data_IF_250777227761
#
_entry.id   IF_250777227761
#
_cell.length_a   1.000
_cell.length_b   1.000
_cell.length_c   1.000
_cell.angle_alpha   90.00
_cell.angle_beta   90.00
_cell.angle_gamma   90.00
#
_symmetry.space_group_name_H-M   'P 1'
#
loop_
_entity.id
_entity.type
_entity.pdbx_description
1 polymer ?
#
# COMPACT_ATOMS: atom_id res chain seq x y z
N UNK A 1 11.27 17.42 -21.29
CA UNK A 1 11.12 16.25 -21.17
C UNK A 1 11.79 15.52 -21.04
N UNK A 2 12.96 14.88 -19.91
CA UNK A 2 14.06 13.94 -19.48
C UNK A 2 12.86 12.29 -19.75
N UNK A 3 11.87 12.10 -19.46
CA UNK A 3 11.43 10.89 -18.83
C UNK A 3 11.35 9.82 -20.14
N UNK A 4 11.78 8.65 -19.91
CA UNK A 4 11.20 7.85 -21.05
C UNK A 4 10.79 6.68 -20.52
N UNK A 5 9.92 6.35 -20.66
CA UNK A 5 9.06 5.75 -20.43
C UNK A 5 9.06 4.52 -20.91
N UNK A 6 8.99 2.97 -20.01
CA UNK A 6 9.53 1.51 -20.52
C UNK A 6 7.99 0.61 -20.21
N UNK A 7 7.51 -0.10 -21.23
CA UNK A 7 6.64 -1.48 -20.95
C UNK A 7 7.67 -2.49 -19.85
N UNK A 8 6.59 -3.44 -19.18
CA UNK A 8 6.86 -4.43 -18.37
C UNK A 8 7.65 -5.32 -19.49
N UNK A 9 8.88 -5.58 -19.38
CA UNK A 9 9.27 -6.60 -20.29
C UNK A 9 9.75 -6.45 -21.22
N UNK A 10 9.72 -5.29 -21.52
CA UNK A 10 10.77 -4.18 -22.23
C UNK A 10 12.45 -4.29 -22.40
N UNK A 11 12.68 -5.06 -23.11
CA UNK A 11 14.65 -4.86 -23.09
C UNK A 11 15.08 -3.77 -23.68
N UNK A 12 15.42 -2.63 -22.88
CA UNK A 12 15.46 -1.35 -23.13
C UNK A 12 17.68 -0.95 -22.88
N UNK A 13 18.04 -0.53 -24.11
CA UNK A 13 19.86 -0.64 -23.47
C UNK A 13 19.94 0.94 -23.12
N UNK A 14 19.90 1.03 -22.17
CA UNK A 14 20.46 2.17 -21.62
C UNK A 14 21.89 2.65 -21.52
N UNK A 15 23.05 1.67 -21.80
CA UNK A 15 24.82 2.03 -21.78
C UNK A 15 24.98 1.17 -23.17
N UNK A 16 25.91 1.08 -23.23
CA UNK A 16 27.21 0.36 -24.15
C UNK A 16 26.49 -1.39 -23.70
N UNK A 17 26.70 -1.73 -22.23
CA UNK A 17 27.01 -2.41 -21.60
C UNK A 17 25.76 -2.97 -20.67
N UNK A 18 25.07 -1.94 -20.56
CA UNK A 18 23.81 -2.44 -19.44
C UNK A 18 22.86 -2.66 -20.43
N UNK A 19 21.82 -3.45 -20.00
CA UNK A 19 20.42 -3.44 -20.85
C UNK A 19 19.13 -3.42 -19.69
N UNK A 20 18.18 -2.87 -19.61
CA UNK A 20 17.50 -2.97 -18.64
C UNK A 20 16.10 -3.62 -19.28
N UNK A 21 15.47 -3.89 -17.98
CA UNK A 21 13.85 -4.86 -17.76
C UNK A 21 13.36 -4.32 -16.50
N UNK A 22 11.90 -3.74 -16.88
CA UNK A 22 11.32 -3.30 -15.91
C UNK A 22 10.44 -4.69 -15.77
N UNK A 23 9.51 -4.97 -14.11
CA UNK A 23 8.80 -6.00 -14.46
C UNK A 23 7.66 -6.03 -13.08
N UNK A 24 7.00 -6.41 -13.26
CA UNK A 24 5.58 -6.11 -12.23
C UNK A 24 6.20 -6.34 -10.70
N UNK A 25 6.53 -5.18 -9.64
CA UNK A 25 6.56 -5.62 -8.50
C UNK A 25 5.34 -5.98 -7.36
N UNK A 26 3.93 -5.60 -7.70
CA UNK A 26 2.46 -5.56 -7.52
C UNK A 26 2.60 -5.01 -6.10
N UNK A 27 3.48 -3.26 -5.79
CA UNK A 27 3.13 -2.53 -5.20
C UNK A 27 1.62 -1.61 -4.75
N UNK A 28 2.11 -0.99 -6.14
CA UNK A 28 1.32 0.38 -6.57
C UNK A 28 1.44 -0.02 -8.41
N UNK A 29 0.25 0.69 -8.63
CA UNK A 29 0.32 0.52 -10.06
C UNK A 29 1.51 0.94 -10.82
N UNK A 30 2.25 0.39 -11.82
CA UNK A 30 3.40 0.66 -12.17
C UNK A 30 4.74 0.28 -11.72
N UNK A 31 4.68 0.03 -10.51
CA UNK A 31 5.43 -0.37 -9.52
C UNK A 31 6.54 -1.55 -10.19
N UNK A 32 7.31 -1.14 -10.47
CA UNK A 32 8.77 -2.03 -11.04
C UNK A 32 9.49 -2.54 -10.39
N UNK A 33 9.94 -3.93 -10.61
CA UNK A 33 11.30 -4.54 -10.51
C UNK A 33 12.32 -4.33 -11.67
N UNK A 34 13.53 -4.02 -11.00
CA UNK A 34 14.56 -3.47 -12.64
C UNK A 34 15.43 -4.61 -12.21
N UNK A 35 15.63 -5.74 -13.47
CA UNK A 35 16.62 -6.39 -14.16
C UNK A 35 17.37 -6.13 -14.50
N UNK A 36 18.73 -5.85 -14.63
CA UNK A 36 19.88 -5.42 -14.98
C UNK A 36 20.88 -6.52 -15.42
N UNK A 37 20.90 -6.63 -17.21
CA UNK A 37 21.85 -7.49 -17.93
C UNK A 37 22.97 -6.58 -18.29
N UNK A 38 24.28 -6.76 -17.41
CA UNK A 38 25.84 -6.09 -17.32
C UNK A 38 26.40 -6.89 -18.38
N UNK A 39 27.11 -6.14 -19.40
CA UNK A 39 28.13 -6.56 -20.30
C UNK A 39 27.21 -8.29 -21.08
N UNK A 40 28.11 -8.60 -21.54
CA UNK A 40 27.96 -9.91 -22.43
C UNK A 40 26.90 -10.80 -21.54
N UNK A 41 26.46 -10.31 -20.44
CA UNK A 41 26.13 -11.41 -19.02
C UNK A 41 26.85 -11.77 -18.18
N UNK A 42 27.70 -10.99 -18.26
CA UNK A 42 28.88 -11.07 -17.25
C UNK A 42 28.20 -10.91 -15.74
N UNK A 43 27.00 -10.37 -15.04
CA UNK A 43 26.82 -10.58 -13.71
C UNK A 43 25.09 -9.40 -14.35
N UNK A 44 24.37 -10.44 -13.59
CA UNK A 44 22.34 -9.68 -13.29
C UNK A 44 22.24 -9.71 -12.58
N UNK A 45 21.42 -8.11 -12.18
CA UNK A 45 21.65 -7.94 -10.95
C UNK A 45 20.07 -7.61 -10.95
N UNK A 46 19.09 -8.37 -10.02
CA UNK A 46 17.69 -7.83 -10.03
C UNK A 46 17.42 -6.65 -8.51
N UNK A 47 17.04 -5.47 -9.03
CA UNK A 47 16.48 -4.57 -7.19
C UNK A 47 15.03 -4.49 -7.48
N UNK A 48 14.35 -4.88 -6.37
CA UNK A 48 12.82 -4.95 -6.52
C UNK A 48 12.13 -3.81 -6.14
N UNK A 49 13.07 -2.52 -5.47
CA UNK A 49 12.42 -1.51 -4.83
C UNK A 49 11.55 -2.17 -4.09
N UNK A 50 10.56 -1.38 -3.62
CA UNK A 50 9.10 -1.98 -2.48
C UNK A 50 8.22 -2.81 -3.30
N UNK A 51 7.53 -4.07 -3.05
CA UNK A 51 6.95 -5.22 -3.76
C UNK A 51 6.36 -5.97 -2.60
N UNK A 52 5.10 -6.63 -3.02
CA UNK A 52 4.09 -7.14 -3.08
C UNK A 52 3.70 -8.56 -3.39
N UNK A 53 4.37 -9.70 -2.70
CA UNK A 53 4.49 -10.86 -3.21
C UNK A 53 3.63 -11.71 -2.50
N UNK A 54 2.27 -11.23 -2.66
CA UNK A 54 0.68 -12.14 -1.70
C UNK A 54 -0.11 -11.27 -2.91
N UNK A 55 -1.53 -11.80 -2.73
CA UNK A 55 -2.39 -11.41 -3.35
C UNK A 55 -3.01 -9.93 -3.08
N UNK A 56 -3.39 -9.25 -4.26
CA UNK A 56 -3.99 -7.77 -3.69
C UNK A 56 -5.39 -8.27 -4.43
N UNK A 57 -6.69 -7.26 -4.36
CA UNK A 57 -7.69 -7.27 -4.89
C UNK A 57 -7.30 -5.69 -6.61
N UNK A 58 -6.21 -5.05 -6.42
CA UNK A 58 -5.74 -4.43 -7.18
C UNK A 58 -4.40 -4.97 -7.99
N UNK A 59 -3.57 -5.73 -7.27
CA UNK A 59 -2.67 -5.31 -8.45
C UNK A 59 -2.17 -7.38 -9.07
N UNK A 60 -1.56 -7.77 -9.33
CA UNK A 60 -0.93 -9.19 -9.51
C UNK A 60 0.22 -8.98 -8.56
N UNK A 61 0.57 -10.31 -7.96
CA UNK A 61 1.87 -10.42 -6.99
C UNK A 61 3.19 -9.95 -7.79
N UNK A 62 4.13 -9.57 -7.65
CA UNK A 62 5.47 -9.65 -7.75
C UNK A 62 6.19 -10.75 -8.50
N UNK A 63 6.32 -10.27 -9.16
CA UNK A 63 7.41 -11.42 -10.37
C UNK A 63 8.53 -12.12 -9.48
N UNK A 64 8.58 -13.39 -9.88
CA UNK A 64 9.94 -14.30 -9.20
C UNK A 64 10.46 -14.89 -10.04
N UNK A 65 10.19 -14.92 -11.28
CA UNK A 65 11.18 -15.61 -12.56
C UNK A 65 11.68 -14.26 -13.35
N UNK A 66 12.93 -14.80 -13.74
CA UNK A 66 13.82 -14.02 -14.53
C UNK A 66 14.86 -15.10 -14.95
N UNK A 67 15.17 -14.11 -16.14
CA UNK A 67 16.24 -15.00 -17.17
C UNK A 67 17.31 -15.61 -16.93
N UNK A 68 17.95 -14.74 -16.03
CA UNK A 68 19.26 -14.82 -15.16
C UNK A 68 19.21 -13.72 -14.05
N UNK A 69 19.91 -14.39 -13.27
CA UNK A 69 20.08 -13.35 -11.56
C UNK A 69 21.43 -13.76 -10.83
N UNK A 70 22.42 -13.05 -10.80
CA UNK A 70 23.12 -13.45 -9.82
C UNK A 70 23.13 -12.73 -8.37
N UNK A 71 23.10 -11.60 -8.31
CA UNK A 71 22.71 -10.59 -7.45
C UNK A 71 20.92 -10.18 -7.39
N UNK A 72 20.16 -10.57 -5.82
CA UNK A 72 19.07 -9.86 -5.50
C UNK A 72 19.81 -8.83 -4.88
N UNK A 73 18.84 -7.48 -4.95
CA UNK A 73 18.61 -6.30 -3.73
C UNK A 73 17.01 -6.25 -3.50
N UNK A 74 16.93 -6.45 -2.11
CA UNK A 74 15.54 -6.65 -1.93
C UNK A 74 15.09 -5.21 -0.94
N UNK A 75 13.69 -4.98 -0.48
CA UNK A 75 13.44 -4.34 0.74
C UNK A 75 13.39 -5.31 1.71
N UNK A 76 13.05 -5.24 2.81
CA UNK A 76 12.81 -5.61 4.23
C UNK A 76 12.47 -4.84 4.96
N UNK A 77 11.27 -4.30 4.85
CA UNK A 77 10.30 -3.34 5.25
C UNK A 77 9.84 -3.90 6.71
N UNK A 78 9.04 -5.21 5.77
CA UNK A 78 8.58 -6.20 7.59
C UNK A 78 9.56 -7.27 7.69
N UNK A 79 10.92 -6.79 7.93
CA UNK A 79 11.85 -7.69 8.37
C UNK A 79 12.11 -8.40 9.08
N UNK A 80 11.02 -8.35 10.27
CA UNK A 80 11.75 -8.71 11.93
C UNK A 80 10.87 -9.68 12.11
N UNK A 81 11.12 -10.68 12.72
CA UNK A 81 10.23 -11.99 12.64
C UNK A 81 8.81 -12.24 13.30
N UNK A 82 8.37 -10.79 13.81
CA UNK A 82 6.61 -10.81 14.38
C UNK A 82 6.07 -9.96 12.95
N UNK A 83 6.76 -9.33 12.14
CA UNK A 83 6.49 -8.83 11.00
C UNK A 83 5.58 -9.93 10.33
N UNK A 84 4.68 -10.54 10.43
CA UNK A 84 3.70 -11.03 9.82
C UNK A 84 2.20 -10.81 10.57
N UNK A 85 1.73 -10.64 8.97
CA UNK A 85 0.40 -10.31 8.72
C UNK A 85 -0.71 -11.30 9.00
N UNK A 86 -1.68 -11.10 9.28
CA UNK A 86 -2.90 -12.21 9.19
C UNK A 86 -3.27 -12.17 7.55
N UNK A 87 -3.44 -13.56 6.93
CA UNK A 87 -3.84 -14.16 5.67
C UNK A 87 -4.85 -12.99 5.08
N UNK A 88 -5.78 -13.00 3.84
CA UNK A 88 -5.70 -11.91 3.76
C UNK A 88 -7.83 -12.18 3.76
N UNK A 89 -7.90 -13.25 3.79
CA UNK A 89 -9.00 -13.23 4.25
C UNK A 89 -9.63 -12.90 5.71
N UNK A 90 -9.20 -13.20 6.43
CA UNK A 90 -9.21 -13.04 7.86
C UNK A 90 -9.11 -11.08 7.89
N UNK A 91 -8.09 -10.62 7.11
CA UNK A 91 -8.04 -8.99 7.25
C UNK A 91 -9.14 -8.32 6.71
N UNK A 92 -9.76 -9.07 5.87
CA UNK A 92 -11.05 -8.27 5.28
C UNK A 92 -12.25 -8.95 5.96
N UNK A 93 -12.46 -9.88 6.82
CA UNK A 93 -13.51 -9.87 7.40
C UNK A 93 -13.49 -9.15 8.62
N UNK A 94 -12.13 -9.30 9.32
CA UNK A 94 -11.63 -8.15 10.74
C UNK A 94 -11.88 -6.87 10.20
N UNK A 95 -12.44 -6.52 8.82
CA UNK A 95 -12.48 -5.25 8.15
C UNK A 95 -13.93 -4.93 8.16
N UNK A 96 -14.23 -5.47 7.37
CA UNK A 96 -16.06 -5.68 7.37
C UNK A 96 -16.53 -5.59 8.53
N UNK A 97 -16.46 -6.77 9.87
CA UNK A 97 -16.52 -6.93 11.09
C UNK A 97 -16.85 -5.21 11.48
N UNK A 98 -15.36 -5.05 11.70
CA UNK A 98 -15.10 -3.30 12.58
C UNK A 98 -16.49 -2.60 11.50
N UNK A 99 -16.40 -2.42 10.39
CA UNK A 99 -17.19 -1.31 9.72
C UNK A 99 -18.03 -1.57 10.11
N UNK A 100 -18.96 -2.64 9.40
CA UNK A 100 -20.29 -2.96 9.87
C UNK A 100 -20.90 -2.64 10.98
N UNK A 101 -20.07 -2.77 12.36
CA UNK A 101 -20.37 -2.33 13.46
C UNK A 101 -20.35 -0.83 13.97
N UNK A 102 -20.15 -0.50 13.63
CA UNK A 102 -19.50 1.68 13.31
C UNK A 102 -20.89 1.75 12.57
N UNK A 103 -21.20 1.39 11.61
CA UNK A 103 -21.33 1.88 10.32
C UNK A 103 -23.23 1.47 11.25
N UNK A 104 -23.50 0.90 11.92
CA UNK A 104 -24.84 0.61 12.71
C UNK A 104 -25.64 1.85 12.78
N UNK A 105 -24.69 3.12 13.34
CA UNK A 105 -25.67 4.47 13.71
C UNK A 105 -24.20 5.61 13.36
N UNK A 106 -23.03 5.24 12.68
CA UNK A 106 -22.06 6.28 13.26
C UNK A 106 -21.35 5.88 11.41
N UNK A 107 -20.07 6.87 11.75
CA UNK A 107 -19.06 7.14 10.35
C UNK A 107 -18.11 6.47 10.43
N UNK A 108 -17.00 5.90 9.27
CA UNK A 108 -15.85 4.99 9.26
C UNK A 108 -15.40 6.16 8.86
N UNK A 109 -13.96 6.24 9.38
CA UNK A 109 -13.04 7.81 8.75
C UNK A 109 -11.69 6.32 8.46
N UNK A 110 -11.54 6.33 6.80
CA UNK A 110 -10.25 5.87 6.65
C UNK A 110 -9.42 6.72 6.20
N UNK A 111 -7.98 6.84 7.29
CA UNK A 111 -7.03 7.62 6.27
C UNK A 111 -5.97 6.99 5.26
N UNK A 112 -6.01 7.85 4.39
CA UNK A 112 -5.46 6.75 3.06
C UNK A 112 -4.34 7.62 2.32
N UNK A 113 -2.95 7.19 2.09
CA UNK A 113 -2.47 8.07 0.58
C UNK A 113 -3.14 8.02 -0.80
N UNK A 114 -2.98 9.05 -1.84
CA UNK A 114 -3.78 8.85 -2.59
C UNK A 114 -3.75 7.85 -3.38
N UNK A 115 -2.75 6.92 -3.73
CA UNK A 115 -2.34 6.31 -4.66
C UNK A 115 -1.66 5.13 -3.52
N UNK A 116 -2.14 3.15 -4.82
CA UNK A 116 -2.21 2.37 -3.81
C UNK A 116 -3.10 1.92 -3.10
N UNK A 117 -2.88 2.39 -1.64
CA UNK A 117 -4.07 1.86 -0.92
C UNK A 117 -5.43 2.12 -1.09
N UNK A 118 -5.46 3.57 -1.49
CA UNK A 118 -6.80 3.95 -1.73
C UNK A 118 -7.14 3.01 -2.65
N UNK A 119 -6.96 2.71 -3.64
CA UNK A 119 -7.75 1.40 -5.01
C UNK A 119 -7.76 0.28 -4.36
N UNK A 120 -6.77 0.07 -3.26
CA UNK A 120 -6.87 -1.38 -3.04
C UNK A 120 -8.00 -1.80 -2.05
N UNK A 121 -8.78 -0.51 -1.10
CA UNK A 121 -9.52 -0.42 -0.17
C UNK A 121 -10.38 -0.05 -0.84
N UNK A 122 -10.65 0.75 -1.85
CA UNK A 122 -11.90 0.88 -2.84
C UNK A 122 -12.16 -0.53 -3.26
N UNK A 123 -11.81 -1.55 -3.65
CA UNK A 123 -11.67 -2.65 -4.23
C UNK A 123 -12.45 -3.44 -3.21
N UNK A 124 -11.60 -3.01 -2.16
CA UNK A 124 -12.45 -4.39 -1.15
C UNK A 124 -13.90 -3.89 -0.69
N UNK A 125 -14.27 -2.47 -0.39
CA UNK A 125 -15.24 -2.10 -0.07
C UNK A 125 -16.68 -2.40 -1.32
N UNK A 126 -15.97 -2.09 -2.30
CA UNK A 126 -17.14 -2.83 -3.40
C UNK A 126 -17.45 -4.14 -3.66
N UNK A 127 -16.07 -5.13 -3.76
CA UNK A 127 -16.78 -5.92 -3.61
C UNK A 127 -17.46 -6.69 -2.55
N UNK A 128 -17.15 -6.50 -1.31
CA UNK A 128 -17.59 -6.56 -0.37
C UNK A 128 -19.04 -6.17 0.23
N UNK A 129 -19.53 -4.87 -0.68
CA UNK A 129 -20.90 -4.26 -0.63
C UNK A 129 -21.48 -4.90 -2.11
N UNK A 130 -20.85 -5.26 -2.99
CA UNK A 130 -22.04 -6.49 -3.72
C UNK A 130 -21.96 -7.75 -3.51
N UNK A 131 -21.61 -8.15 -2.59
CA UNK A 131 -21.47 -9.47 -1.90
C UNK A 131 -22.75 -9.71 -0.52
N UNK A 132 -23.00 -8.40 -0.41
CA UNK A 132 -23.79 -8.31 0.73
C UNK A 132 -23.14 -8.37 1.95
N UNK A 133 -22.02 -8.48 2.09
CA UNK A 133 -21.36 -8.76 3.74
C UNK A 133 -21.00 -7.67 4.29
N UNK A 134 -20.52 -6.29 3.25
CA UNK A 134 -20.32 -5.11 4.11
C UNK A 134 -21.75 -4.14 4.00
N UNK A 135 -22.23 -3.51 5.02
CA UNK A 135 -23.21 -2.32 4.48
C UNK A 135 -23.56 -1.56 3.66
N UNK A 136 -24.45 -1.53 2.73
CA UNK A 136 -24.04 -0.61 1.65
C UNK A 136 -24.40 0.85 2.80
N UNK A 137 -23.56 1.70 2.34
CA UNK A 137 -23.70 3.10 2.42
C UNK A 137 -23.07 4.42 1.83
N UNK A 138 -23.20 4.88 1.64
CA UNK A 138 -22.31 6.05 0.49
C UNK A 138 -20.73 6.21 1.04
N UNK A 139 -20.02 5.83 -0.01
CA UNK A 139 -18.47 6.16 0.24
C UNK A 139 -17.90 7.32 0.04
N UNK A 140 -17.52 8.30 0.60
CA UNK A 140 -17.29 9.75 -0.29
C UNK A 140 -15.49 9.83 0.00
N UNK A 141 -14.75 9.96 -1.46
CA UNK A 141 -13.25 9.99 -1.66
C UNK A 141 -13.10 11.47 -1.44
N UNK A 142 -12.11 11.44 -0.74
CA UNK A 142 -11.46 13.41 -1.09
C UNK A 142 -10.04 13.32 -1.09
N UNK A 143 -9.64 14.36 -1.56
CA UNK A 143 -8.30 14.45 -1.56
C UNK A 143 -8.10 14.26 -3.09
N UNK A 144 -6.63 13.79 -3.91
CA UNK A 144 -5.77 13.56 -4.64
C UNK A 144 -6.46 12.04 -5.01
N UNK A 145 -6.89 11.37 -4.62
CA UNK A 145 -7.67 9.40 -4.87
C UNK A 145 -8.34 9.59 -5.72
N UNK A 146 -9.02 10.28 -6.34
CA UNK A 146 -9.62 10.74 -7.66
C UNK A 146 -9.54 10.32 -8.89
N UNK A 147 -8.28 11.67 -8.87
CA UNK A 147 -7.40 11.60 -9.99
C UNK A 147 -6.30 11.02 -10.15
N UNK A 148 -5.78 10.46 -8.94
CA UNK A 148 -5.11 8.53 -9.00
C UNK A 148 -5.54 8.07 -9.53
N UNK A 149 -6.96 7.74 -9.26
CA UNK A 149 -7.89 6.24 -9.30
C UNK A 149 -8.24 6.59 -11.66
N UNK A 150 -8.75 7.67 -11.27
CA UNK A 150 -8.30 7.75 -13.45
C UNK A 150 -7.11 7.65 -13.94
N UNK A 151 -6.03 7.93 -12.89
CA UNK A 151 -4.73 7.22 -13.97
C UNK A 151 -4.95 5.24 -13.78
N UNK A 152 -5.76 4.68 -12.53
CA UNK A 152 -5.40 3.03 -12.85
C UNK A 152 -6.91 2.89 -13.74
N UNK A 153 -7.48 3.66 -13.88
CA UNK A 153 -8.34 3.62 -15.06
C UNK A 153 -7.70 3.49 -16.60
N UNK A 154 -6.72 4.59 -16.64
CA UNK A 154 -6.29 4.77 -17.82
C UNK A 154 -5.17 4.01 -18.51
N UNK A 155 -4.45 3.20 -17.30
CA UNK A 155 -3.60 2.15 -17.37
C UNK A 155 -4.32 0.48 -16.96
N UNK A 156 -4.88 -0.14 -17.75
CA UNK A 156 -5.55 -1.23 -17.13
C UNK A 156 -5.18 -2.49 -17.38
N UNK A 157 -3.95 -2.21 -18.12
CA UNK A 157 -3.06 -3.29 -18.00
C UNK A 157 -1.68 -3.70 -17.24
N UNK A 158 -1.63 -2.80 -16.14
CA UNK A 158 -0.99 -2.34 -14.91
C UNK A 158 -1.84 -2.85 -13.68
N UNK A 159 -2.90 -3.34 -13.48
CA UNK A 159 -3.86 -3.67 -12.78
C UNK A 159 -3.59 -5.51 -12.54
N UNK A 160 -4.48 -5.99 -11.67
CA UNK A 160 -4.67 -7.26 -11.52
C UNK A 160 -5.54 -8.18 -13.03
N UNK A 161 -5.14 -9.20 -13.27
CA UNK A 161 -5.45 -10.24 -14.67
C UNK A 161 -7.39 -9.79 -14.11
N UNK A 162 -7.93 -9.99 -12.90
CA UNK A 162 -9.09 -10.16 -13.08
C UNK A 162 -9.93 -8.69 -12.70
N UNK A 163 -9.26 -7.65 -12.45
CA UNK A 163 -9.82 -6.14 -12.54
C UNK A 163 -9.20 -5.58 -13.95
N UNK A 164 -8.55 -5.79 -15.11
CA UNK A 164 -8.06 -5.45 -16.35
C UNK A 164 -9.13 -6.49 -16.90
N UNK A 165 -9.36 -7.53 -16.65
CA UNK A 165 -10.54 -8.05 -17.67
C UNK A 165 -12.09 -7.46 -17.32
N UNK A 166 -12.40 -7.20 -15.72
CA UNK A 166 -13.35 -6.86 -15.88
C UNK A 166 -13.81 -5.25 -16.51
N UNK A 167 -12.56 -4.79 -16.43
CA UNK A 167 -12.39 -2.83 -17.10
C UNK A 167 -12.84 -3.30 -18.62
N UNK A 168 -12.17 -4.10 -19.12
CA UNK A 168 -11.44 -4.23 -20.78
C UNK A 168 -12.71 -4.85 -21.04
N UNK A 169 -12.93 -6.12 -20.76
CA UNK A 169 -13.85 -6.83 -21.35
C UNK A 169 -15.35 -6.89 -21.34
N UNK A 170 -15.53 -6.97 -19.87
CA UNK A 170 -16.98 -7.05 -19.42
C UNK A 170 -17.59 -5.27 -19.36
N UNK A 171 -16.68 -4.16 -19.65
CA UNK A 171 -16.95 -2.66 -19.48
C UNK A 171 -17.74 -2.20 -18.24
N UNK A 172 -16.88 -3.25 -17.05
CA UNK A 172 -17.49 -2.91 -15.50
C UNK A 172 -16.19 -2.11 -14.56
N UNK A 173 -16.51 -1.02 -14.55
CA UNK A 173 -15.35 -0.13 -14.18
C UNK A 173 -15.77 -0.27 -12.54
N UNK A 174 -14.98 -1.02 -11.53
CA UNK A 174 -15.47 -1.22 -9.74
C UNK A 174 -14.77 -0.02 -9.20
N UNK A 175 -14.28 0.96 -10.24
CA UNK A 175 -13.65 2.47 -9.51
C UNK A 175 -15.16 3.44 -9.64
N UNK A 176 -15.76 3.41 -10.60
CA UNK A 176 -17.01 4.22 -10.91
C UNK A 176 -18.26 3.50 -10.10
N UNK A 177 -18.27 2.42 -9.74
CA UNK A 177 -19.08 2.23 -8.68
C UNK A 177 -20.64 3.25 -8.09
N UNK A 178 -21.59 3.24 -7.95
CA UNK A 178 -22.72 4.18 -7.79
C UNK A 178 -22.57 3.99 -6.10
N UNK A 179 -21.81 3.54 -5.23
CA UNK A 179 -21.75 3.55 -3.92
C UNK A 179 -20.41 4.54 -3.44
N UNK A 180 -19.70 5.28 -4.42
CA UNK A 180 -18.41 5.88 -4.54
C UNK A 180 -18.74 7.09 -5.26
N UNK A 181 -18.86 8.34 -3.83
CA UNK A 181 -19.01 9.96 -4.29
C UNK A 181 -17.53 10.99 -3.85
N UNK A 182 -17.55 11.12 -5.40
CA UNK A 182 -16.37 12.29 -5.17
C UNK A 182 -16.85 13.72 -4.53
N UNK A 183 -15.90 14.10 -3.41
CA UNK A 183 -15.97 15.25 -2.62
C UNK A 183 -15.24 16.13 -3.58
N UNK A 184 -15.45 17.26 -4.10
CA UNK A 184 -15.10 18.38 -5.14
C UNK A 184 -15.06 19.71 -4.15
N UNK A 185 -15.79 19.92 -3.31
CA UNK A 185 -15.77 21.39 -2.52
C UNK A 185 -16.01 21.47 -1.39
N UNK A 186 -15.12 22.24 -0.32
CA UNK A 186 -15.40 21.76 0.79
C UNK A 186 -15.96 22.29 1.87
N UNK A 187 -16.87 22.68 1.30
CA UNK A 187 -18.58 23.06 1.96
C UNK A 187 -19.04 21.87 2.44
N UNK A 188 -19.08 20.47 1.75
CA UNK A 188 -19.94 19.81 1.43
C UNK A 188 -19.54 18.41 3.23
N UNK A 189 -18.01 19.27 3.39
CA UNK A 189 -17.79 18.20 4.89
C UNK A 189 -18.25 18.24 5.80
N UNK A 190 -19.11 19.38 6.01
CA UNK A 190 -20.31 19.93 6.99
C UNK A 190 -21.53 18.70 6.97
N UNK A 191 -22.31 18.77 5.71
CA UNK A 191 -23.41 18.14 5.41
C UNK A 191 -22.74 16.74 5.27
N UNK A 192 -21.90 15.99 4.96
CA UNK A 192 -21.07 14.67 5.43
C UNK A 192 -21.19 14.54 6.29
N UNK A 193 -20.85 15.18 7.42
CA UNK A 193 -20.04 14.77 8.77
C UNK A 193 -21.92 14.93 9.67
N UNK A 194 -22.43 15.83 9.22
CA UNK A 194 -23.86 15.93 9.61
C UNK A 194 -25.03 14.88 9.72
N UNK A 195 -24.55 14.17 8.09
CA UNK A 195 -25.63 13.23 7.38
C UNK A 195 -25.71 11.80 8.21
N UNK A 196 -26.15 10.92 7.66
CA UNK A 196 -26.48 9.40 8.12
C UNK A 196 -24.78 8.51 7.87
N UNK A 197 -25.00 7.27 8.48
CA UNK A 197 -23.94 6.54 8.25
C UNK A 197 -23.58 6.78 6.75
N UNK A 198 -21.94 7.06 6.78
CA UNK A 198 -21.02 6.70 5.63
C UNK A 198 -19.46 6.22 6.19
N UNK A 199 -18.87 5.80 5.26
CA UNK A 199 -17.22 5.76 4.90
C UNK A 199 -16.76 6.65 4.55
N UNK A 200 -15.72 7.30 4.96
CA UNK A 200 -14.96 8.41 4.66
C UNK A 200 -13.63 8.31 4.38
N UNK A 201 -12.87 8.05 3.19
CA UNK A 201 -11.74 7.95 2.50
C UNK A 201 -11.10 9.16 2.61
N UNK A 202 -9.90 9.78 2.74
CA UNK A 202 -9.50 11.34 2.82
C UNK A 202 -7.74 10.79 3.00
N UNK A 203 -6.95 11.76 2.25
CA UNK A 203 -6.00 12.17 2.11
C UNK A 203 -5.25 12.72 3.53
N UNK A 204 -4.73 12.61 4.21
CA UNK A 204 -3.35 12.08 4.01
C UNK A 204 -3.61 10.76 4.92
N UNK A 205 -3.00 9.57 4.75
CA UNK A 205 -2.66 8.12 5.36
C UNK A 205 -2.46 8.45 6.12
N UNK A 206 -1.30 8.97 6.89
CA UNK A 206 -0.85 9.08 8.39
C UNK A 206 -1.24 10.30 8.97
N UNK A 207 -2.50 11.37 8.63
CA UNK A 207 -3.13 11.96 9.44
C UNK A 207 -1.77 13.94 9.25
N UNK A 208 -0.87 13.55 8.85
CA UNK A 208 0.05 14.62 8.83
C UNK A 208 -0.70 15.93 8.24
N UNK A 209 -2.23 15.89 7.90
CA UNK A 209 -2.85 17.30 7.09
C UNK A 209 -3.79 16.55 6.22
N UNK A 210 -3.89 17.18 5.31
CA UNK A 210 -5.40 17.60 4.27
C UNK A 210 -6.62 16.76 4.73
N UNK A 211 -7.80 16.92 3.70
CA UNK A 211 -9.28 16.72 4.04
C UNK A 211 -9.42 15.88 5.01
N UNK A 212 -8.53 14.35 5.51
CA UNK A 212 -8.62 13.58 6.52
C UNK A 212 -8.81 14.56 8.31
N UNK A 213 -8.05 15.05 8.33
CA UNK A 213 -8.35 15.86 9.28
C UNK A 213 -9.47 17.20 9.18
N UNK A 214 -9.49 17.43 8.38
CA UNK A 214 -11.30 18.17 8.74
C UNK A 214 -12.57 17.14 8.89
N UNK A 215 -12.31 16.02 8.74
CA UNK A 215 -13.34 15.01 8.96
C UNK A 215 -13.15 14.48 10.39
N UNK A 216 -11.82 14.57 10.61
CA UNK A 216 -11.53 14.01 12.04
C UNK A 216 -11.98 15.04 13.12
N UNK A 217 -11.97 16.18 13.05
CA UNK A 217 -12.16 16.98 14.09
C UNK A 217 -13.59 17.18 14.23
N UNK A 218 -14.24 17.03 13.14
CA UNK A 218 -15.83 17.07 13.83
C UNK A 218 -16.42 15.40 14.03
N UNK A 219 -15.88 14.81 13.78
CA UNK A 219 -16.20 13.09 13.91
C UNK A 219 -15.19 12.50 14.74
N UNK A 220 -14.34 12.89 15.64
CA UNK A 220 -13.43 12.52 16.97
C UNK A 220 -14.16 12.49 18.18
N UNK A 221 -14.90 13.67 18.43
CA UNK A 221 -15.81 14.02 19.84
C UNK A 221 -17.21 13.23 20.10
N UNK A 222 -17.44 12.32 18.94
CA UNK A 222 -18.56 10.90 18.99
C UNK A 222 -18.41 9.86 18.95
N UNK A 223 -18.55 8.94 19.19
CA UNK A 223 -18.07 7.50 20.17
C UNK A 223 -18.90 6.58 19.05
N UNK A 224 -19.83 6.93 18.50
CA UNK A 224 -20.82 6.17 17.27
C UNK A 224 -19.58 5.70 16.49
N UNK A 225 -18.86 7.53 15.79
CA UNK A 225 -17.80 6.99 15.12
C UNK A 225 -17.08 6.10 15.10
N UNK A 226 -16.02 6.02 13.87
CA UNK A 226 -14.97 5.06 14.29
C UNK A 226 -13.91 5.38 12.79
N UNK A 227 -12.29 5.41 13.56
CA UNK A 227 -11.52 5.94 12.58
C UNK A 227 -10.53 4.24 12.81
N UNK A 228 -10.26 3.89 11.18
CA UNK A 228 -9.87 2.53 10.94
C UNK A 228 -8.26 2.73 9.94
N UNK A 229 -7.45 2.41 10.80
CA UNK A 229 -6.01 2.66 10.16
C UNK A 229 -5.63 1.65 9.38
N UNK A 230 -5.48 1.60 7.39
CA UNK A 230 -5.55 0.57 6.77
C UNK A 230 -4.01 0.24 6.00
N UNK A 231 -2.88 1.83 7.03
CA UNK A 231 -1.65 1.27 6.22
C UNK A 231 -0.61 2.25 7.85
N UNK A 232 0.73 0.99 7.61
CA UNK A 232 1.45 1.26 8.66
C UNK A 232 1.90 3.37 8.76
N UNK A 233 1.96 3.54 9.66
CA UNK A 233 1.97 4.81 10.64
C UNK A 233 3.44 4.61 10.87
N UNK A 234 4.55 5.50 10.11
CA UNK A 234 5.57 6.00 11.16
C UNK A 234 5.27 6.95 12.34
N UNK A 235 6.11 6.51 13.23
CA UNK A 235 6.71 7.00 15.09
C UNK A 235 6.51 8.58 14.42
N UNK A 236 6.18 8.88 15.58
CA UNK A 236 5.65 10.64 15.52
C UNK A 236 4.77 11.18 14.97
N UNK A 237 3.84 10.76 13.93
CA UNK A 237 2.46 10.91 12.91
C UNK A 237 1.31 11.26 13.76
N UNK A 238 0.81 11.91 13.67
CA UNK A 238 -0.73 12.47 14.07
C UNK A 238 -1.54 10.71 14.28
N UNK A 239 -1.16 9.74 13.30
CA UNK A 239 -1.78 8.47 12.76
C UNK A 239 -1.50 7.39 14.16
N UNK A 240 -0.02 7.76 13.91
CA UNK A 240 0.78 6.51 14.91
C UNK A 240 0.46 6.90 16.49
N UNK A 241 0.42 8.72 16.77
CA UNK A 241 -0.09 8.67 18.21
C UNK A 241 -1.94 9.01 18.81
N UNK A 242 -2.78 8.37 17.71
CA UNK A 242 -4.09 7.81 17.72
C UNK A 242 -4.26 6.23 18.09
N UNK A 243 -3.26 5.62 17.20
CA UNK A 243 -2.83 4.21 17.57
C UNK A 243 -3.14 3.75 18.72
N UNK A 244 -1.64 4.90 19.34
CA UNK A 244 -1.22 4.55 20.56
C UNK A 244 -2.17 4.95 21.85
N UNK A 245 -3.38 5.51 21.38
CA UNK A 245 -4.57 6.04 22.13
C UNK A 245 -4.52 7.43 22.54
N UNK A 246 -4.09 8.23 21.73
CA UNK A 246 -3.93 9.55 22.12
C UNK A 246 -5.90 9.56 22.10
N UNK A 247 -6.06 10.49 23.48
CA UNK A 247 -7.40 10.72 23.77
C UNK A 247 -7.55 12.83 23.23
N UNK A 248 -6.82 13.36 23.42
CA UNK A 248 -7.12 14.92 22.95
C UNK A 248 -5.71 15.61 22.47
N UNK A 249 -6.35 15.91 21.30
CA UNK A 249 -5.40 16.61 19.44
C UNK A 249 -5.31 18.16 20.09
N UNK A 250 -4.53 18.90 19.86
CA UNK A 250 -4.64 20.10 19.43
C UNK A 250 -4.78 19.86 17.83
N UNK A 251 -5.77 20.85 17.72
CA UNK A 251 -5.87 21.10 15.94
C UNK A 251 -6.59 22.43 16.18
N UNK A 252 -6.33 23.34 14.23
CA UNK A 252 -6.57 24.74 14.70
C UNK A 252 -7.90 24.44 13.65
N UNK A 253 -8.80 25.69 14.19
CA UNK A 253 -10.08 25.88 13.70
C UNK A 253 -9.85 26.59 12.23
N UNK A 254 -11.08 26.72 11.85
CA UNK A 254 -10.87 27.89 9.88
C UNK A 254 -10.38 28.71 10.37
N UNK A 255 -9.94 29.60 11.00
CA UNK A 255 -9.45 30.95 11.42
C UNK A 255 -8.23 30.87 11.98
N UNK A 256 -7.82 29.59 11.79
CA UNK A 256 -6.62 29.76 12.53
C UNK A 256 -5.98 29.53 13.99
N UNK A 257 -7.25 29.41 15.07
CA UNK A 257 -7.12 29.23 16.84
C UNK A 257 -6.91 27.77 16.82
N UNK A 258 -5.97 27.61 17.86
CA UNK A 258 -6.13 26.58 18.12
C UNK A 258 -7.31 26.38 19.36
N UNK A 259 -7.05 24.88 18.99
CA UNK A 259 -8.62 23.87 19.39
C UNK A 259 -8.07 22.77 20.01
N UNK A 260 -8.68 22.18 21.01
CA UNK A 260 -8.55 21.04 21.44
C UNK A 260 -9.85 20.01 21.20
N UNK A 261 -9.47 19.08 20.25
CA UNK A 261 -10.40 18.11 19.92
C UNK A 261 -10.48 17.18 20.93
N UNK A 262 -11.02 16.65 21.67
CA UNK A 262 -11.31 14.69 22.34
C UNK A 262 -11.57 13.90 21.16
N UNK A 263 -10.90 13.04 21.43
CA UNK A 263 -11.14 11.69 20.71
C UNK A 263 -12.00 10.82 21.65
N UNK A 264 -13.09 10.86 21.13
CA UNK A 264 -13.90 9.06 21.74
C UNK A 264 -14.42 8.43 20.66
N UNK A 265 -14.05 9.14 19.65
CA UNK A 265 -14.63 7.54 18.48
C UNK A 265 -13.56 6.49 18.96
N UNK A 266 -13.48 5.38 17.87
CA UNK A 266 -13.30 4.29 18.56
C UNK A 266 -11.76 4.47 17.44
N UNK A 267 -10.74 3.73 17.90
CA UNK A 267 -9.53 3.63 16.84
C UNK A 267 -9.06 2.12 16.80
N UNK A 268 -8.99 1.71 15.63
CA UNK A 268 -8.98 0.32 14.68
C UNK A 268 -7.40 0.05 13.65
N UNK A 269 -6.94 -0.31 13.69
CA UNK A 269 -5.65 -0.93 13.16
C UNK A 269 -6.10 -1.95 12.45
N UNK A 270 -6.03 -2.46 11.42
CA UNK A 270 -6.48 -3.54 10.44
C UNK A 270 -4.96 -3.65 9.39
N UNK A 271 -4.22 -5.15 9.82
CA UNK A 271 -2.92 -5.37 9.48
C UNK A 271 -3.11 -6.18 8.47
N UNK A 272 -2.40 -5.91 7.68
CA UNK A 272 -2.63 -7.07 6.28
C UNK A 272 -3.05 -6.61 4.90
N UNK A 273 -3.41 -5.47 4.87
CA UNK A 273 -3.75 -4.77 3.58
C UNK A 273 -2.45 -3.67 3.09
N UNK A 274 -1.34 -3.41 3.60
CA UNK A 274 -0.23 -3.05 3.63
C UNK A 274 0.52 -3.60 2.35
N UNK A 275 0.99 -2.62 1.24
CA UNK A 275 1.76 -3.25 -0.24
C UNK A 275 3.06 -3.50 -0.08
N UNK A 276 3.68 -3.73 0.96
CA UNK A 276 4.69 -4.11 1.35
C UNK A 276 4.20 -6.04 1.36
N UNK A 277 5.69 -6.69 1.20
CA UNK A 277 5.62 -8.20 1.56
C UNK A 277 6.05 -8.49 2.79
N UNK A 278 5.29 -9.03 3.37
CA UNK A 278 4.89 -9.25 4.97
C UNK A 278 6.36 -10.00 5.24
N UNK A 279 6.88 -10.73 6.54
CA UNK A 279 8.17 -11.46 6.52
C UNK A 279 7.99 -12.77 5.70
N UNK A 280 6.42 -13.80 5.98
CA UNK A 280 6.90 -14.70 5.22
C UNK A 280 6.35 -14.93 3.71
N UNK A 281 5.83 -13.57 3.42
CA UNK A 281 6.27 -13.26 1.68
C UNK A 281 7.53 -12.80 1.64
N UNK A 282 8.28 -12.10 2.20
CA UNK A 282 9.92 -11.83 1.77
C UNK A 282 10.83 -13.08 1.89
N UNK A 283 10.79 -14.16 2.93
CA UNK A 283 11.13 -14.95 2.45
C UNK A 283 10.89 -16.39 1.72
N UNK A 284 9.40 -16.06 1.25
CA UNK A 284 9.18 -17.48 0.02
C UNK A 284 9.32 -16.76 -1.13
N UNK A 285 9.30 -15.33 -1.56
CA UNK A 285 9.99 -14.78 -2.39
C UNK A 285 11.35 -15.18 -2.66
N UNK A 286 12.14 -14.88 -1.79
CA UNK A 286 13.86 -15.69 -2.23
C UNK A 286 13.83 -17.37 -2.34
N UNK A 287 12.97 -17.91 -1.63
CA UNK A 287 12.64 -19.58 -1.83
C UNK A 287 12.17 -20.10 -2.84
N UNK A 288 11.48 -19.23 -3.81
CA UNK A 288 10.55 -19.08 -5.18
C UNK A 288 11.06 -18.45 -6.09
N UNK A 289 12.26 -17.33 -5.92
CA UNK A 289 12.54 -16.62 -7.22
C UNK A 289 13.09 -17.76 -8.01
N UNK A 290 13.34 -17.62 -9.30
CA UNK A 290 13.98 -18.67 -10.25
C UNK A 290 14.70 -17.62 -11.19
N UNK A 291 15.77 -17.73 -11.70
CA UNK A 291 16.90 -18.41 -10.76
C UNK A 291 17.46 -18.03 -9.57
N UNK A 292 17.74 -18.74 -8.53
CA UNK A 292 18.20 -18.60 -7.25
C UNK A 292 19.64 -17.61 -7.16
N UNK A 293 19.26 -16.93 -6.31
CA UNK A 293 20.61 -15.54 -6.51
C UNK A 293 21.61 -16.24 -5.65
N UNK A 294 22.56 -15.93 -5.84
CA UNK A 294 23.45 -16.09 -4.91
C UNK A 294 24.07 -15.43 -4.19
N UNK A 295 23.78 -14.19 -4.24
CA UNK A 295 23.89 -13.05 -3.32
C UNK A 295 22.72 -12.16 -3.60
N UNK A 296 21.90 -11.61 -2.14
CA UNK A 296 20.87 -11.11 -1.75
C UNK A 296 21.25 -10.09 -0.88
N UNK A 297 21.36 -8.53 -1.13
CA UNK A 297 21.48 -7.57 -0.16
C UNK A 297 19.93 -7.18 0.18
N UNK A 298 19.76 -6.85 1.63
CA UNK A 298 18.67 -6.13 2.38
C UNK A 298 18.76 -5.14 2.59
N UNK A 299 17.57 -4.40 1.90
CA UNK A 299 17.92 -2.88 2.13
C UNK A 299 16.45 -2.12 2.41
N UNK A 300 16.34 -1.08 2.55
CA UNK A 300 14.52 0.18 2.72
C UNK A 300 14.05 -0.91 3.88
N UNK A 301 14.94 -0.84 5.07
CA UNK A 301 14.09 -1.36 6.49
C UNK A 301 14.92 -0.76 7.40
N UNK A 302 14.23 -0.83 8.62
CA UNK A 302 15.21 -0.61 9.67
C UNK A 302 16.43 -1.34 10.05
N UNK A 303 17.34 -1.14 10.52
CA UNK A 303 18.68 -1.97 10.73
C UNK A 303 18.50 -3.04 11.10
N UNK A 304 18.14 -3.41 12.09
CA UNK A 304 17.64 -4.25 13.17
C UNK A 304 16.64 -5.63 12.16
N UNK A 305 16.39 -5.45 11.46
CA UNK A 305 15.26 -5.62 10.20
C UNK A 305 15.69 -6.10 9.49
N UNK A 306 16.68 -5.85 8.57
CA UNK A 306 17.67 -5.78 7.41
C UNK A 306 19.09 -6.89 7.82
N UNK A 307 19.43 -6.81 9.03
CA UNK A 307 20.14 -7.52 9.79
C UNK A 307 19.41 -8.88 9.79
N UNK A 308 18.52 -9.12 10.20
CA UNK A 308 17.96 -10.12 10.94
C UNK A 308 17.37 -11.10 9.44
N UNK A 309 17.03 -9.96 8.25
CA UNK A 309 16.51 -10.78 7.18
C UNK A 309 17.63 -11.68 6.58
N UNK A 310 18.57 -10.59 6.49
CA UNK A 310 19.94 -10.85 6.00
C UNK A 310 21.15 -12.15 6.29
N UNK A 311 20.59 -12.55 7.84
CA UNK A 311 21.14 -13.60 8.79
C UNK A 311 20.17 -14.72 8.17
N UNK A 312 18.85 -14.78 8.06
CA UNK A 312 17.66 -15.40 7.52
C UNK A 312 17.90 -16.00 6.48
N UNK A 313 17.83 -15.58 5.56
CA UNK A 313 18.06 -15.85 4.16
C UNK A 313 19.42 -16.65 3.93
N UNK A 314 20.35 -16.29 4.81
CA UNK A 314 22.16 -16.72 4.63
C UNK A 314 21.59 -18.37 4.70
N UNK A 315 20.83 -18.80 5.57
CA UNK A 315 20.17 -20.46 5.94
C UNK A 315 19.58 -21.18 4.59
N UNK A 316 19.61 -19.99 3.72
CA UNK A 316 18.79 -20.98 2.22
C UNK A 316 20.51 -21.86 1.57
N UNK A 317 20.33 -22.33 1.02
CA UNK A 317 21.29 -23.31 0.16
C UNK A 317 21.49 -22.77 -1.13
N UNK A 318 22.77 -22.51 -0.91
CA UNK A 318 23.42 -21.22 -2.26
C UNK A 318 23.10 -20.06 -1.96
N UNK A 319 22.64 -19.45 -0.94
CA UNK A 319 22.31 -18.29 -0.89
C UNK A 319 23.31 -17.37 -0.12
N UNK A 320 23.92 -16.54 -0.12
CA UNK A 320 24.04 -15.34 0.80
C UNK A 320 24.14 -14.13 1.29
N UNK A 321 23.61 -13.86 2.17
CA UNK A 321 22.86 -12.70 2.48
C UNK A 321 23.73 -11.70 3.10
N UNK A 322 23.21 -9.90 3.17
CA UNK A 322 24.06 -8.94 3.31
C UNK A 322 23.69 -8.08 3.16
N UNK A 323 23.74 -7.38 4.81
CA UNK A 323 22.87 -5.94 5.13
C UNK A 323 24.27 -4.67 5.00
N UNK A 324 24.10 -4.17 3.87
CA UNK A 324 25.53 -3.19 3.34
C UNK A 324 24.87 -1.69 4.62
N UNK A 325 26.05 -1.54 5.22
CA UNK A 325 25.95 -0.10 5.65
C UNK A 325 25.31 1.28 4.76
N UNK A 326 25.34 2.10 5.02
CA UNK A 326 25.29 3.72 4.39
C UNK A 326 26.78 3.54 3.95
N UNK A 327 26.64 4.33 2.62
CA UNK A 327 28.30 4.52 2.03
C UNK A 327 28.89 3.15 1.76
N UNK A 328 28.94 1.72 2.07
CA UNK A 328 29.40 1.06 1.69
C UNK A 328 29.35 0.41 0.07
N UNK A 329 30.26 -0.38 -0.13
CA UNK A 329 30.32 -0.28 -1.36
C UNK A 329 30.81 -2.33 -1.89
N UNK A 330 29.86 -2.37 -2.91
CA UNK A 330 30.36 -4.14 -3.02
C UNK A 330 30.18 -4.64 -4.10
N UNK A 331 31.61 -4.99 -4.43
CA UNK A 331 32.47 -5.48 -5.71
C UNK A 331 31.36 -7.37 -6.03
N UNK A 332 30.77 -6.90 -6.97
CA UNK A 332 29.56 -7.73 -7.45
C UNK A 332 30.10 -9.14 -8.51
N UNK A 333 31.18 -8.30 -9.67
CA UNK A 333 32.39 -9.45 -10.70
C UNK A 333 33.13 -9.21 -10.27
#
# INVERSE_FOLDING_TARGET
>A
MRTIPISWGEVTDVSPDIRLTLHNAGHILGSSMVHLHIGRGLHNVVYTGDFKYGYTELLSPAISQFPRVETLIMESTYGAPDNVTPPRAETDALFVDIANSILKNGKVIIPVPAVGRAQEILMVINRYMEEGELTEVPVYIEGMISEATGIHTAYPDYLSSNLRDLILRDGRNPFESDYFTVVKQHDRRDEIAEGGPCIIMATAGMMEGGPVIEYFKRLAPWDENGLIFVSYQVNGTLGQRLQAGLRSVQTYSRDGKMEITNVKLSTHTIEGFSGHSDRNQLINYVRKMRPTPRRVFMVHGEESKTINMARTISRMRGVKGFSPGMLETFLLA
#
